data_IF_397888209144
#
_entry.id   IF_397888209144
#
_cell.length_a   1.000
_cell.length_b   1.000
_cell.length_c   1.000
_cell.angle_alpha   90.00
_cell.angle_beta   90.00
_cell.angle_gamma   90.00
#
_symmetry.space_group_name_H-M   'P 1'
#
loop_
_entity.id
_entity.type
_entity.pdbx_description
1 polymer ?
#
# COMPACT_ATOMS: atom_id res chain seq x y z
N UNK A 1 -12.30 -25.61 -22.03
CA UNK A 1 -10.30 -25.49 -22.29
C UNK A 1 -10.39 -26.91 -21.63
N UNK A 2 -9.63 -27.01 -20.55
CA UNK A 2 -9.27 -28.14 -19.54
C UNK A 2 -9.07 -29.35 -19.97
N UNK A 3 -10.75 -29.58 -20.21
CA UNK A 3 -11.22 -31.29 -21.13
C UNK A 3 -11.04 -31.53 -22.20
N UNK A 4 -10.95 -30.02 -22.82
CA UNK A 4 -10.39 -30.23 -24.60
C UNK A 4 -8.80 -30.31 -24.95
N UNK A 5 -8.50 -30.18 -23.39
CA UNK A 5 -6.88 -30.58 -23.80
C UNK A 5 -6.77 -32.00 -22.99
N UNK A 6 -7.41 -32.52 -22.84
CA UNK A 6 -7.90 -34.03 -22.25
C UNK A 6 -7.30 -34.07 -20.48
N UNK A 7 -7.84 -33.00 -19.54
CA UNK A 7 -7.37 -32.97 -18.60
C UNK A 7 -8.96 -32.96 -17.88
N UNK A 8 -9.27 -34.43 -17.77
CA UNK A 8 -10.24 -35.02 -16.57
C UNK A 8 -10.29 -35.06 -15.02
N UNK A 9 -10.70 -33.20 -14.58
CA UNK A 9 -10.06 -33.63 -13.50
C UNK A 9 -11.82 -33.20 -12.08
N UNK A 10 -11.43 -33.33 -11.41
CA UNK A 10 -12.58 -32.81 -10.40
C UNK A 10 -11.62 -31.55 -9.50
N UNK A 11 -12.48 -30.16 -8.84
CA UNK A 11 -12.22 -29.31 -8.33
C UNK A 11 -12.88 -29.84 -6.89
N UNK A 12 -11.66 -30.80 -5.78
CA UNK A 12 -12.58 -31.07 -4.52
C UNK A 12 -12.56 -29.87 -3.75
N UNK A 13 -11.74 -29.11 -3.56
CA UNK A 13 -11.90 -27.75 -2.63
C UNK A 13 -11.31 -26.66 -3.37
N UNK A 14 -11.85 -25.44 -3.21
CA UNK A 14 -11.03 -24.50 -3.32
C UNK A 14 -11.19 -23.81 -1.82
N UNK A 15 -10.08 -23.40 -1.68
CA UNK A 15 -9.59 -22.66 -0.42
C UNK A 15 -9.24 -21.34 -0.52
N UNK A 16 -10.21 -20.31 -0.61
CA UNK A 16 -10.26 -18.85 -0.56
C UNK A 16 -9.45 -18.16 0.32
N UNK A 17 -9.12 -18.67 1.76
CA UNK A 17 -8.11 -18.28 2.88
C UNK A 17 -6.77 -18.39 2.37
N UNK A 18 -6.57 -19.66 1.74
CA UNK A 18 -5.17 -19.97 1.02
C UNK A 18 -4.75 -18.89 -0.18
N UNK A 19 -5.57 -18.32 -1.04
CA UNK A 19 -5.62 -17.60 -2.06
C UNK A 19 -5.50 -16.07 -1.46
N UNK A 20 -6.33 -15.50 -0.28
CA UNK A 20 -5.71 -14.78 0.45
C UNK A 20 -5.08 -14.19 1.20
N UNK A 21 -4.26 -15.62 2.03
CA UNK A 21 -3.13 -15.50 2.95
C UNK A 21 -1.96 -15.38 1.33
N UNK A 22 -1.99 -16.24 0.55
CA UNK A 22 -1.08 -15.86 -0.44
C UNK A 22 -0.65 -14.27 -1.19
N UNK A 23 -2.09 -13.69 -1.40
CA UNK A 23 -1.98 -12.26 -2.11
C UNK A 23 -1.15 -11.60 -0.94
N UNK A 24 -2.21 -11.69 0.09
CA UNK A 24 -1.41 -10.48 1.33
C UNK A 24 -0.07 -10.91 1.30
N UNK A 25 0.77 -11.72 1.56
CA UNK A 25 2.04 -12.09 1.80
C UNK A 25 2.73 -11.64 0.43
N UNK A 26 2.61 -11.45 -0.66
CA UNK A 26 2.79 -10.75 -1.78
C UNK A 26 2.80 -9.21 -1.52
N UNK A 27 1.91 -8.61 -0.75
CA UNK A 27 1.56 -7.54 -0.61
C UNK A 27 2.66 -6.69 0.37
N UNK A 28 2.67 -7.46 1.60
CA UNK A 28 3.39 -7.16 2.25
C UNK A 28 5.56 -7.10 2.04
N UNK A 29 5.62 -7.90 1.26
CA UNK A 29 7.00 -8.24 0.42
C UNK A 29 6.99 -6.47 -0.51
N UNK A 30 5.86 -5.76 -1.20
CA UNK A 30 6.01 -4.98 -1.81
C UNK A 30 6.19 -3.73 -0.50
N UNK A 31 5.40 -3.84 0.63
CA UNK A 31 5.71 -2.93 1.49
C UNK A 31 7.02 -2.62 2.08
N UNK A 32 7.64 -3.52 2.14
CA UNK A 32 8.85 -3.49 2.97
C UNK A 32 10.34 -3.70 1.97
N UNK A 33 9.89 -3.72 0.72
CA UNK A 33 10.74 -2.85 -0.32
C UNK A 33 10.61 -1.74 -0.28
N UNK A 34 9.62 -0.84 -0.37
CA UNK A 34 9.16 0.33 -0.55
C UNK A 34 10.13 1.25 0.82
N UNK A 35 9.58 0.56 2.19
CA UNK A 35 10.86 1.08 3.16
C UNK A 35 12.17 1.14 3.16
N UNK A 36 12.46 0.00 2.44
CA UNK A 36 14.03 0.05 1.93
C UNK A 36 14.56 0.74 1.10
N UNK A 37 13.60 0.93 0.05
CA UNK A 37 14.24 2.15 -0.94
C UNK A 37 13.89 4.04 -0.40
N UNK A 38 13.01 3.84 0.29
CA UNK A 38 12.78 5.05 1.36
C UNK A 38 14.48 5.36 2.10
N UNK A 39 14.28 4.23 2.75
CA UNK A 39 15.38 4.61 4.11
C UNK A 39 17.21 4.68 2.83
N UNK A 40 17.09 4.04 2.25
CA UNK A 40 18.43 4.01 1.44
C UNK A 40 18.57 5.65 0.88
N UNK A 41 17.21 6.10 0.33
CA UNK A 41 17.68 7.19 -0.26
C UNK A 41 17.31 8.68 1.06
N UNK A 42 17.14 7.91 2.31
CA UNK A 42 17.37 9.18 3.35
C UNK A 42 16.07 9.61 3.24
N UNK A 43 15.00 9.26 3.08
CA UNK A 43 13.35 10.25 3.13
C UNK A 43 12.86 9.33 4.17
N UNK A 44 12.34 10.77 4.98
CA UNK A 44 11.77 10.21 6.55
C UNK A 44 10.64 10.09 6.17
N UNK A 45 10.06 8.94 6.53
CA UNK A 45 8.55 8.34 6.33
C UNK A 45 7.75 8.44 7.52
N UNK A 46 6.83 9.55 7.87
CA UNK A 46 6.19 9.70 8.88
C UNK A 46 4.46 8.85 8.83
N UNK A 47 4.23 7.93 9.56
CA UNK A 47 3.13 7.00 9.43
C UNK A 47 1.87 8.20 10.20
N UNK A 48 1.18 8.89 9.60
CA UNK A 48 0.10 9.58 10.37
C UNK A 48 -0.65 10.25 9.10
N UNK A 49 -1.56 11.08 9.74
CA UNK A 49 -2.67 12.09 8.74
C UNK A 49 -2.25 13.20 8.60
N UNK A 50 -1.84 13.77 7.69
CA UNK A 50 -1.21 15.27 7.91
C UNK A 50 -2.08 16.24 7.15
N UNK A 51 -2.72 17.43 8.24
CA UNK A 51 -3.20 18.64 7.93
C UNK A 51 -2.31 20.05 7.95
N UNK A 52 -2.97 20.84 7.16
CA UNK A 52 -2.06 22.04 6.43
C UNK A 52 -2.28 22.81 7.85
N UNK A 53 -1.89 23.41 8.67
CA UNK A 53 -1.69 24.35 9.53
C UNK A 53 -1.91 25.85 8.88
N UNK A 54 -1.30 25.97 7.58
CA UNK A 54 -0.72 27.31 6.58
C UNK A 54 -0.27 26.34 5.63
N UNK A 55 -0.19 27.32 4.53
CA UNK A 55 0.48 27.07 2.88
C UNK A 55 1.77 26.96 2.92
N UNK A 56 2.62 26.72 4.49
CA UNK A 56 4.10 26.12 4.24
C UNK A 56 4.14 25.25 5.42
N UNK A 57 3.33 25.16 6.70
CA UNK A 57 3.26 24.32 7.66
C UNK A 57 2.29 23.11 7.27
N UNK A 58 2.73 21.54 7.74
CA UNK A 58 1.79 20.75 8.09
C UNK A 58 1.82 20.22 10.00
N UNK A 59 0.90 19.98 10.40
CA UNK A 59 0.74 19.06 11.44
C UNK A 59 0.53 17.55 10.88
N UNK A 60 1.19 16.51 11.97
CA UNK A 60 1.22 14.91 11.69
C UNK A 60 1.52 14.66 13.56
N UNK A 61 0.49 14.08 14.07
CA UNK A 61 0.83 13.40 15.12
C UNK A 61 1.02 14.64 16.07
N UNK A 62 0.80 15.80 16.44
CA UNK A 62 1.43 16.84 17.00
C UNK A 62 2.19 17.53 16.99
N UNK A 63 3.18 16.99 16.23
CA UNK A 63 4.05 17.75 15.69
C UNK A 63 3.97 18.52 14.44
N UNK A 64 4.89 20.07 14.08
CA UNK A 64 4.97 20.47 13.33
C UNK A 64 5.89 20.68 12.56
N UNK A 65 5.54 20.41 11.22
CA UNK A 65 6.72 20.25 9.89
C UNK A 65 6.23 21.69 9.22
N UNK A 66 7.30 21.76 8.46
CA UNK A 66 7.70 22.98 7.68
C UNK A 66 8.70 22.80 5.97
N UNK A 67 8.68 23.13 5.31
CA UNK A 67 9.05 22.77 4.15
C UNK A 67 8.99 23.95 2.97
N UNK A 68 10.06 24.18 1.81
CA UNK A 68 9.83 25.11 1.01
C UNK A 68 9.10 24.52 -0.46
N UNK A 69 8.92 23.49 -0.44
CA UNK A 69 8.17 22.50 -1.20
C UNK A 69 7.37 21.57 -0.79
N UNK A 70 6.21 21.20 -1.04
CA UNK A 70 5.16 20.50 -0.72
C UNK A 70 4.00 20.15 -1.85
N UNK A 71 4.42 18.42 -1.84
CA UNK A 71 3.76 18.20 -3.05
C UNK A 71 2.23 17.06 -2.42
N UNK A 72 1.18 17.81 -3.04
CA UNK A 72 -0.55 17.10 -2.62
C UNK A 72 0.02 15.63 -3.29
N UNK A 73 -0.10 14.34 -2.36
CA UNK A 73 -0.54 13.47 -3.51
C UNK A 73 -1.29 12.18 -2.84
N UNK A 74 -2.53 12.67 -2.23
CA UNK A 74 -3.20 12.02 -1.34
C UNK A 74 -4.91 11.33 -2.25
N UNK A 75 -4.22 11.02 -3.48
CA UNK A 75 -5.45 10.19 -4.42
C UNK A 75 -7.07 10.60 -3.70
N UNK A 76 -7.88 9.89 -3.94
CA UNK A 76 -8.88 9.69 -3.95
C UNK A 76 -9.78 8.25 -3.36
N UNK A 77 -10.53 8.14 -3.13
CA UNK A 77 -11.78 7.28 -2.52
C UNK A 77 -12.98 7.18 -3.71
N UNK A 78 -13.29 6.06 -3.52
CA UNK A 78 -14.80 5.24 -3.80
C UNK A 78 -16.14 6.34 -2.66
N UNK A 79 -16.79 6.87 -3.94
CA UNK A 79 -18.12 7.41 -3.37
C UNK A 79 -18.95 6.30 -2.75
N UNK A 80 -19.78 6.57 -1.78
CA UNK A 80 -20.73 5.97 -1.01
C UNK A 80 -21.97 5.74 -2.36
#
# INVERSE_FOLDING_TARGET
YGPDYGFDTTINKFNWETLIASRTAYIDRIHTSYENVLGKNNVDVIKGFARFVDAKTLEVNGETITADHILIATGGRPSP
#
